data_IF_560666503743
#
_entry.id   IF_560666503743
#
_cell.length_a   1.000
_cell.length_b   1.000
_cell.length_c   1.000
_cell.angle_alpha   90.00
_cell.angle_beta   90.00
_cell.angle_gamma   90.00
#
_symmetry.space_group_name_H-M   'P 1'
#
loop_
_entity.id
_entity.type
_entity.pdbx_description
1 polymer ?
#
# COMPACT_ATOMS: atom_id res chain seq x y z
N UNK A 1 8.64 -11.39 -17.27
CA UNK A 1 8.59 -10.44 -15.99
C UNK A 1 8.06 -11.69 -15.21
N UNK A 2 8.88 -12.24 -13.91
CA UNK A 2 8.34 -13.20 -13.24
C UNK A 2 7.24 -12.44 -12.09
N UNK A 3 6.46 -13.09 -11.34
CA UNK A 3 5.62 -12.72 -10.72
C UNK A 3 6.00 -13.96 -9.65
N UNK A 4 6.44 -13.09 -8.45
CA UNK A 4 6.27 -14.12 -6.66
C UNK A 4 5.30 -13.72 -6.04
N UNK A 5 4.82 -14.52 -5.38
CA UNK A 5 3.28 -14.98 -4.59
C UNK A 5 3.56 -15.23 -3.24
N UNK A 6 3.19 -14.82 -2.54
CA UNK A 6 3.80 -14.79 -0.63
C UNK A 6 3.08 -16.28 -0.69
N UNK A 7 2.36 -17.16 -0.97
CA UNK A 7 1.83 -18.27 -1.45
C UNK A 7 2.95 -19.26 -1.65
N UNK A 8 3.16 -18.86 -2.65
CA UNK A 8 4.40 -19.94 -3.04
C UNK A 8 5.79 -19.69 -2.21
N UNK A 9 5.92 -18.36 -2.16
CA UNK A 9 7.54 -18.26 -1.03
C UNK A 9 7.32 -18.85 0.36
N UNK A 10 6.41 -18.17 1.08
CA UNK A 10 6.38 -18.30 2.68
C UNK A 10 5.64 -19.32 3.09
N UNK A 11 5.75 -20.46 3.02
CA UNK A 11 4.71 -21.46 3.54
C UNK A 11 3.77 -21.41 4.32
N UNK A 12 4.74 -21.04 5.73
CA UNK A 12 4.01 -20.39 6.37
C UNK A 12 2.19 -19.42 6.06
N UNK A 13 2.46 -18.63 5.37
CA UNK A 13 1.44 -17.82 4.68
C UNK A 13 0.99 -17.93 3.30
N UNK A 14 0.59 -19.31 2.83
CA UNK A 14 0.17 -20.38 1.62
C UNK A 14 -1.27 -19.74 1.86
N UNK A 15 -2.23 -19.90 2.51
CA UNK A 15 -3.19 -19.14 2.25
C UNK A 15 -3.59 -17.50 1.87
N UNK A 16 -2.17 -17.01 1.59
CA UNK A 16 -2.58 -15.40 1.11
C UNK A 16 -2.12 -15.32 -0.57
N UNK A 17 -3.05 -15.47 -1.17
CA UNK A 17 -2.45 -15.49 -3.00
C UNK A 17 -2.71 -14.01 -3.38
N UNK A 18 -3.21 -13.53 -3.01
CA UNK A 18 -3.36 -12.04 -3.17
C UNK A 18 -2.73 -11.14 -2.66
N UNK A 19 -1.38 -11.52 -1.98
CA UNK A 19 0.05 -11.24 -2.20
C UNK A 19 0.98 -11.61 -3.21
N UNK A 20 1.78 -10.63 -3.93
CA UNK A 20 2.18 -10.57 -5.10
C UNK A 20 3.12 -9.58 -5.08
N UNK A 21 4.12 -9.74 -6.20
CA UNK A 21 5.46 -8.65 -6.37
C UNK A 21 5.90 -9.24 -7.53
N UNK A 22 6.44 -8.41 -8.00
CA UNK A 22 7.55 -8.18 -9.35
C UNK A 22 8.18 -7.28 -9.67
N UNK A 23 9.34 -7.34 -9.99
CA UNK A 23 10.43 -6.45 -10.53
C UNK A 23 10.53 -6.07 -12.22
N UNK A 24 10.12 -4.76 -12.69
CA UNK A 24 10.13 -4.15 -13.95
C UNK A 24 11.39 -2.89 -13.88
N UNK A 25 12.47 -3.04 -14.79
CA UNK A 25 13.46 -1.87 -15.20
C UNK A 25 13.82 -1.03 -13.68
N UNK A 26 13.99 -2.34 -12.16
CA UNK A 26 14.77 -1.95 -11.63
C UNK A 26 13.65 -0.72 -10.60
N UNK A 27 12.40 -0.93 -10.63
CA UNK A 27 11.15 -1.30 -9.68
C UNK A 27 10.44 -2.11 -9.42
N UNK A 28 10.54 -1.84 -8.15
CA UNK A 28 9.59 -3.20 -6.98
C UNK A 28 8.13 -2.78 -7.22
N UNK A 29 6.86 -3.94 -7.72
CA UNK A 29 5.77 -3.36 -7.38
C UNK A 29 5.59 -4.43 -6.48
N UNK A 30 4.77 -4.35 -5.67
CA UNK A 30 4.10 -4.91 -4.04
C UNK A 30 2.95 -4.28 -3.69
N UNK A 31 1.82 -6.00 -4.16
CA UNK A 31 0.77 -5.91 -3.79
C UNK A 31 0.34 -6.15 -2.45
N UNK A 32 -0.32 -5.97 -1.44
CA UNK A 32 -0.41 -6.58 -0.39
C UNK A 32 -2.18 -6.37 0.02
N UNK A 33 -2.59 -7.38 0.63
CA UNK A 33 -4.06 -7.83 0.78
C UNK A 33 -4.16 -7.17 2.13
N UNK A 34 -4.57 -5.86 2.37
CA UNK A 34 -4.91 -4.98 3.37
C UNK A 34 -6.68 -4.10 2.97
N UNK A 35 -6.88 -5.04 3.51
CA UNK A 35 -8.56 -4.34 3.15
C UNK A 35 -9.68 -3.49 3.89
N UNK A 36 -10.45 -2.91 3.45
CA UNK A 36 -10.55 -1.63 3.74
C UNK A 36 -11.76 -1.78 5.52
N UNK A 37 -12.34 -0.64 5.31
CA UNK A 37 -13.07 -0.61 6.99
C UNK A 37 -11.76 -0.50 8.04
N UNK A 38 -11.71 -1.36 8.87
CA UNK A 38 -10.45 -1.33 10.05
C UNK A 38 -9.85 -2.82 9.48
N UNK A 39 -9.71 -3.48 8.80
CA UNK A 39 -8.98 -4.44 8.02
C UNK A 39 -9.30 -5.81 8.53
N UNK A 40 -10.81 -5.68 8.67
CA UNK A 40 -12.07 -6.67 9.15
C UNK A 40 -11.89 -6.74 10.78
N UNK A 41 -10.61 -5.99 11.48
CA UNK A 41 -10.76 -5.95 12.89
C UNK A 41 -11.71 -5.83 13.84
N UNK A 42 -12.99 -6.65 14.08
CA UNK A 42 -14.22 -6.38 14.69
C UNK A 42 -14.45 -7.36 15.43
N UNK A 43 -13.93 -6.58 17.06
CA UNK A 43 -13.77 -7.53 18.12
C UNK A 43 -15.24 -8.18 18.88
N UNK A 44 -16.28 -7.94 17.94
CA UNK A 44 -17.23 -8.80 18.73
C UNK A 44 -17.21 -10.37 17.84
N UNK A 45 -16.30 -10.26 16.98
CA UNK A 45 -16.57 -11.62 16.12
C UNK A 45 -15.30 -12.37 16.44
N UNK A 46 -15.35 -13.33 17.00
CA UNK A 46 -14.28 -14.47 16.69
C UNK A 46 -13.30 -14.53 15.92
N UNK A 47 -13.89 -15.25 15.27
CA UNK A 47 -13.61 -15.83 13.80
C UNK A 47 -12.72 -14.38 12.62
N UNK A 48 -13.58 -13.31 13.15
CA UNK A 48 -13.22 -12.09 12.37
C UNK A 48 -11.65 -11.58 12.46
N UNK A 49 -11.95 -11.70 13.95
CA UNK A 49 -10.10 -11.55 15.04
C UNK A 49 -9.04 -12.22 14.58
N UNK A 50 -9.32 -13.51 14.72
CA UNK A 50 -8.63 -14.67 13.95
C UNK A 50 -8.04 -14.62 12.72
N UNK A 51 -9.12 -14.10 11.77
CA UNK A 51 -8.66 -13.78 10.62
C UNK A 51 -7.60 -12.71 10.07
N UNK A 52 -8.16 -11.59 11.01
CA UNK A 52 -7.46 -10.10 10.81
C UNK A 52 -6.30 -10.29 11.43
N UNK A 53 -5.58 -11.49 12.67
CA UNK A 53 -4.64 -11.11 12.60
C UNK A 53 -3.38 -12.21 12.01
N UNK A 54 -4.46 -12.89 11.39
CA UNK A 54 -3.39 -13.99 10.64
C UNK A 54 -3.30 -13.18 9.44
N UNK A 55 -3.89 -12.86 8.66
CA UNK A 55 -3.69 -12.06 7.58
C UNK A 55 -3.06 -10.63 7.66
N UNK A 56 -3.17 -9.94 8.79
CA UNK A 56 -2.30 -8.72 9.01
C UNK A 56 -0.61 -9.54 9.44
N UNK A 57 -0.29 -10.40 10.28
CA UNK A 57 0.91 -10.97 10.27
C UNK A 57 1.65 -11.35 9.26
N UNK A 58 0.62 -11.80 8.26
CA UNK A 58 1.42 -12.20 6.81
C UNK A 58 1.39 -11.17 6.26
N UNK A 59 0.47 -10.01 6.01
CA UNK A 59 0.87 -8.74 5.32
C UNK A 59 2.03 -7.90 5.45
N UNK A 60 2.26 -8.10 6.99
CA UNK A 60 3.23 -7.48 7.37
C UNK A 60 4.74 -8.26 7.11
N UNK A 61 4.54 -9.82 7.37
CA UNK A 61 5.95 -10.11 6.72
C UNK A 61 6.33 -10.20 5.43
N UNK A 62 5.14 -9.88 4.49
CA UNK A 62 5.43 -9.99 3.11
C UNK A 62 5.42 -8.41 2.32
N UNK A 63 5.15 -7.20 3.16
CA UNK A 63 6.05 -5.78 3.30
C UNK A 63 7.22 -5.64 3.80
N UNK A 64 7.88 -6.30 4.98
CA UNK A 64 8.92 -6.69 5.06
C UNK A 64 9.60 -7.45 3.97
N UNK A 65 9.52 -8.25 4.05
CA UNK A 65 10.31 -9.08 2.67
C UNK A 65 10.59 -8.58 1.30
N UNK A 66 9.33 -7.62 1.03
CA UNK A 66 9.58 -6.85 -0.30
C UNK A 66 10.15 -5.63 -0.06
N UNK A 67 9.97 -5.29 0.78
CA UNK A 67 11.56 -3.87 0.81
C UNK A 67 12.47 -4.63 1.27
N UNK A 68 12.87 -5.86 1.47
CA UNK A 68 14.56 -6.11 1.91
C UNK A 68 14.50 -6.40 0.52
N UNK A 69 14.02 -7.01 -0.15
CA UNK A 69 14.03 -7.59 -2.12
C UNK A 69 14.61 -6.21 -2.74
N UNK A 70 13.92 -5.02 -2.25
CA UNK A 70 13.83 -3.73 -3.05
C UNK A 70 15.54 -3.09 -2.50
N UNK A 71 15.96 -3.52 -1.20
CA UNK A 71 17.14 -2.93 -0.43
C UNK A 71 18.11 -3.66 -1.42
N UNK A 72 18.48 -4.83 -1.64
CA UNK A 72 18.96 -6.15 -1.72
C UNK A 72 19.39 -6.23 -3.10
N UNK A 73 18.51 -5.49 -3.91
CA UNK A 73 18.41 -5.44 -5.85
C UNK A 73 18.89 -3.84 -6.12
N UNK A 74 18.90 -3.16 -4.77
CA UNK A 74 18.99 -1.61 -5.33
C UNK A 74 18.52 -1.03 -6.36
N UNK A 75 17.01 -1.05 -5.99
CA UNK A 75 16.20 -0.87 -6.70
C UNK A 75 15.50 0.86 -6.57
N UNK A 76 15.25 1.37 -7.93
CA UNK A 76 15.52 2.92 -7.90
C UNK A 76 14.33 3.35 -7.24
N UNK A 77 13.18 2.29 -7.09
CA UNK A 77 11.93 3.03 -6.74
C UNK A 77 11.08 1.64 -6.27
N UNK A 78 9.40 2.31 -5.74
CA UNK A 78 9.02 1.03 -5.27
C UNK A 78 7.30 1.32 -4.98
N UNK A 79 6.50 0.42 -6.03
CA UNK A 79 5.48 1.03 -5.56
C UNK A 79 4.73 -0.44 -5.02
N UNK A 80 3.80 0.47 -4.13
CA UNK A 80 2.55 -0.50 -3.09
C UNK A 80 1.37 -0.16 -3.61
N UNK A 81 0.85 -1.89 -3.57
CA UNK A 81 -1.05 -1.59 -3.96
C UNK A 81 -1.27 -2.25 -2.82
N UNK A 82 -2.89 -1.10 -2.22
CA UNK A 82 -3.59 -1.97 -0.77
C UNK A 82 -4.91 -1.68 -1.04
N UNK A 83 -5.53 -2.65 -0.71
CA UNK A 83 -7.19 -1.60 -0.83
C UNK A 83 -7.33 -0.18 -0.18
N UNK A 84 -7.20 -0.45 1.22
CA UNK A 84 -7.59 0.15 2.83
C UNK A 84 -7.13 1.70 2.86
N UNK A 85 -7.69 2.89 3.02
CA UNK A 85 -7.60 3.85 3.40
C UNK A 85 -7.16 3.73 4.94
N UNK A 86 -5.40 3.41 5.28
CA UNK A 86 -5.19 3.34 6.59
C UNK A 86 -5.10 4.56 6.94
N UNK A 87 -5.08 6.07 5.98
CA UNK A 87 -4.54 6.69 6.64
C UNK A 87 -6.18 7.78 7.32
N UNK A 88 -7.10 7.41 7.49
CA UNK A 88 -8.67 7.76 7.77
C UNK A 88 -8.56 7.85 9.51
N UNK A 89 -9.20 9.57 9.12
CA UNK A 89 -9.53 10.29 10.87
C UNK A 89 -9.68 8.83 11.86
N UNK A 90 -9.73 9.39 13.22
CA UNK A 90 -9.61 7.75 14.36
C UNK A 90 -8.40 6.78 14.03
N UNK A 91 -7.73 6.60 12.72
CA UNK A 91 -6.66 5.67 12.87
C UNK A 91 -5.45 6.01 12.29
N UNK A 92 -5.65 7.03 12.40
CA UNK A 92 -4.20 7.67 11.43
C UNK A 92 -3.96 9.83 12.00
N UNK A 93 -2.95 9.74 13.09
CA UNK A 93 -2.84 10.69 13.60
C UNK A 93 -1.79 11.73 12.52
N UNK A 94 -2.40 12.40 11.78
CA UNK A 94 -1.06 13.41 10.88
C UNK A 94 -0.17 14.32 11.38
N UNK A 95 -0.85 14.85 12.66
CA UNK A 95 -0.05 15.50 13.27
C UNK A 95 1.29 14.94 13.93
N UNK A 96 1.18 13.62 14.21
CA UNK A 96 2.22 12.87 14.89
C UNK A 96 2.67 11.86 14.17
N UNK A 97 2.14 11.74 12.80
CA UNK A 97 2.38 10.89 11.90
C UNK A 97 2.49 9.11 12.90
N UNK A 98 1.29 8.58 12.98
CA UNK A 98 1.38 7.49 13.97
C UNK A 98 -0.22 6.70 14.17
N UNK A 99 -0.28 5.76 13.69
CA UNK A 99 -1.58 4.97 14.02
C UNK A 99 -2.02 4.49 15.55
N UNK A 100 -3.33 4.93 15.33
CA UNK A 100 -3.78 4.55 16.96
C UNK A 100 -3.60 3.07 16.89
N UNK A 101 -4.09 3.01 18.52
CA UNK A 101 -4.14 1.53 18.64
C UNK A 101 -5.27 0.83 18.62
N UNK A 102 -6.19 1.42 18.46
CA UNK A 102 -7.62 1.40 17.85
C UNK A 102 -7.71 1.18 16.52
N UNK A 103 -6.67 0.95 15.86
CA UNK A 103 -6.38 0.17 14.46
C UNK A 103 -6.02 -0.78 13.94
N UNK A 104 -6.93 -0.92 13.32
CA UNK A 104 -6.37 -2.67 12.66
C UNK A 104 -5.22 -2.47 11.77
N UNK A 105 -5.07 -1.17 11.48
CA UNK A 105 -4.04 -1.05 10.46
C UNK A 105 -2.50 -0.73 10.96
N UNK A 106 -2.92 -0.88 12.34
CA UNK A 106 -1.46 -0.29 13.13
C UNK A 106 -0.19 -0.83 12.99
N UNK A 107 -0.15 -1.92 12.65
CA UNK A 107 0.84 -3.17 12.70
C UNK A 107 1.51 -2.52 11.49
N UNK A 108 0.83 -3.00 10.51
CA UNK A 108 1.24 -2.83 9.04
C UNK A 108 1.83 -1.34 8.79
N UNK A 109 0.81 -0.44 9.24
CA UNK A 109 1.32 1.04 8.94
C UNK A 109 2.80 1.25 9.68
N UNK A 110 2.78 1.13 10.98
CA UNK A 110 3.91 1.42 11.23
C UNK A 110 5.22 0.54 10.99
N UNK A 111 4.71 -0.53 10.11
CA UNK A 111 6.08 -1.62 9.23
C UNK A 111 6.37 -0.80 7.80
N UNK A 112 4.88 -0.37 7.58
CA UNK A 112 5.39 0.60 6.63
C UNK A 112 6.10 1.71 6.70
N UNK A 113 5.66 2.50 7.68
CA UNK A 113 6.36 3.93 8.00
C UNK A 113 8.18 3.87 8.49
N UNK A 114 8.55 2.63 9.09
CA UNK A 114 9.87 1.65 9.29
C UNK A 114 10.48 1.85 7.81
N UNK A 115 9.81 0.99 7.28
CA UNK A 115 10.56 0.40 6.33
C UNK A 115 11.16 1.87 5.20
N UNK A 116 9.67 2.42 4.93
CA UNK A 116 9.69 3.54 4.15
C UNK A 116 10.90 4.57 4.73
N UNK A 117 10.60 4.86 5.86
CA UNK A 117 11.74 5.80 6.31
C UNK A 117 12.80 5.28 5.81
N UNK A 118 13.36 4.16 5.96
CA UNK A 118 15.02 3.31 5.56
C UNK A 118 14.95 3.13 4.55
N UNK A 119 13.98 2.78 3.60
CA UNK A 119 14.22 2.68 1.61
C UNK A 119 14.96 3.83 1.21
N UNK A 120 14.29 5.64 1.39
CA UNK A 120 15.19 6.68 1.07
C UNK A 120 14.82 6.90 -0.14
N UNK A 121 14.22 5.86 -1.10
CA UNK A 121 13.96 5.95 -2.54
C UNK A 121 12.77 6.36 -3.01
N UNK A 122 12.28 6.31 -3.88
CA UNK A 122 10.68 7.14 -3.88
C UNK A 122 9.59 5.64 -3.97
N UNK A 123 8.50 6.61 -3.59
CA UNK A 123 7.48 5.47 -3.05
C UNK A 123 6.37 5.62 -3.33
N UNK A 124 5.48 4.97 -4.30
CA UNK A 124 4.16 5.58 -4.56
C UNK A 124 3.16 4.50 -3.75
N UNK A 125 2.40 4.83 -2.88
CA UNK A 125 1.28 3.76 -2.76
C UNK A 125 -0.08 3.90 -2.87
N UNK A 126 -0.80 3.51 -3.85
CA UNK A 126 -1.56 3.08 -4.47
C UNK A 126 -3.06 2.70 -3.51
N UNK A 127 -3.95 3.24 -2.94
CA UNK A 127 -4.98 2.74 -2.44
C UNK A 127 -6.34 3.09 -2.58
N UNK A 128 -7.60 2.89 -2.22
CA UNK A 128 -8.91 3.06 -2.47
C UNK A 128 -9.89 3.46 -1.63
N UNK A 129 -10.78 2.93 -0.78
CA UNK A 129 -11.46 2.56 0.08
C UNK A 129 -12.32 4.03 0.34
N UNK A 130 -12.18 5.17 0.46
CA UNK A 130 -13.21 6.18 0.92
C UNK A 130 -13.47 7.48 -0.29
N UNK A 131 -12.96 6.45 -1.63
CA UNK A 131 -13.81 7.08 -2.63
C UNK A 131 -13.36 8.64 -3.40
N UNK A 132 -12.12 9.33 -2.99
CA UNK A 132 -12.05 10.12 -3.15
C UNK A 132 -10.67 10.38 -4.00
N UNK A 133 -10.71 10.86 -5.19
CA UNK A 133 -9.38 11.16 -5.95
C UNK A 133 -8.28 12.15 -5.26
N UNK A 134 -7.37 11.43 -4.82
CA UNK A 134 -6.12 12.73 -4.26
C UNK A 134 -5.16 12.40 -4.19
N UNK A 135 -3.84 13.37 -4.36
CA UNK A 135 -2.41 12.76 -4.01
C UNK A 135 -2.13 13.66 -2.83
N UNK A 136 -1.41 12.95 -2.31
CA UNK A 136 -0.96 13.12 -0.73
C UNK A 136 0.38 12.45 0.00
N UNK A 137 0.98 13.62 0.51
CA UNK A 137 2.50 12.71 1.60
C UNK A 137 1.78 12.82 2.99
N UNK A 138 1.20 11.74 3.42
CA UNK A 138 0.55 11.25 4.50
C UNK A 138 1.62 11.32 5.55
N UNK A 139 2.64 10.62 4.98
CA UNK A 139 4.33 11.12 5.80
C UNK A 139 5.27 11.54 5.63
N UNK A 140 4.85 12.94 5.39
CA UNK A 140 5.80 14.12 5.08
C UNK A 140 6.90 14.55 6.10
N UNK A 141 6.61 13.88 7.75
CA UNK A 141 8.28 14.43 8.17
C UNK A 141 8.56 13.42 8.42
N UNK A 142 8.39 11.78 8.94
CA UNK A 142 9.13 10.60 8.79
C UNK A 142 9.22 9.94 7.85
N UNK A 143 8.62 9.56 6.52
CA UNK A 143 8.92 8.96 5.24
C UNK A 143 8.10 9.88 4.23
N UNK A 144 9.14 11.37 4.00
CA UNK A 144 8.77 12.44 2.68
C UNK A 144 8.75 11.26 1.36
N UNK A 145 9.59 10.69 1.27
CA UNK A 145 9.78 9.59 0.36
C UNK A 145 8.52 8.93 -0.70
N UNK A 146 7.46 9.02 0.31
CA UNK A 146 5.94 8.13 0.45
C UNK A 146 5.05 9.33 -0.64
N UNK A 147 4.59 9.20 -1.71
CA UNK A 147 3.84 9.71 -2.71
C UNK A 147 2.26 8.67 -2.29
N UNK A 148 1.07 9.34 -1.44
CA UNK A 148 0.34 8.57 -1.54
C UNK A 148 -0.91 8.77 -2.29
N UNK A 149 -1.45 7.57 -3.57
CA UNK A 149 -2.17 7.86 -4.36
C UNK A 149 -4.06 7.18 -4.21
N UNK A 150 -4.73 7.83 -3.51
CA UNK A 150 -5.96 7.34 -3.66
C UNK A 150 -6.66 7.46 -5.17
N UNK A 151 -7.00 6.77 -5.26
CA UNK A 151 -8.31 6.39 -6.76
C UNK A 151 -9.66 6.74 -7.03
N UNK A 152 -9.91 7.13 -7.97
CA UNK A 152 -11.52 7.23 -8.13
C UNK A 152 -12.59 5.66 -7.39
N UNK A 153 -13.25 6.13 -6.78
CA UNK A 153 -14.73 5.42 -6.45
C UNK A 153 -15.41 5.38 -7.30
N UNK A 154 -16.78 4.36 -6.98
CA UNK A 154 -17.48 3.97 -7.56
C UNK A 154 -18.66 5.27 -8.36
N UNK A 155 -18.63 6.39 -7.95
CA UNK A 155 -19.17 7.47 -8.66
C UNK A 155 -18.88 8.34 -9.63
N UNK A 156 -17.09 8.20 -9.75
CA UNK A 156 -16.57 8.44 -10.95
C UNK A 156 -16.18 7.64 -12.11
N UNK A 157 -15.50 6.45 -11.30
CA UNK A 157 -14.93 5.09 -12.40
C UNK A 157 -13.82 6.05 -13.38
N UNK A 158 -13.52 6.65 -12.70
CA UNK A 158 -11.80 7.16 -13.80
C UNK A 158 -10.57 6.27 -14.16
N UNK A 159 -10.20 6.33 -14.73
CA UNK A 159 -8.78 6.02 -14.40
C UNK A 159 -8.20 6.44 -14.04
N UNK A 160 -6.80 5.99 -13.98
CA UNK A 160 -5.64 6.85 -13.57
C UNK A 160 -4.15 6.42 -14.16
N UNK A 161 -3.84 6.56 -14.91
CA UNK A 161 -2.29 6.48 -15.55
C UNK A 161 -1.29 6.85 -14.83
N UNK A 162 -0.12 6.14 -14.24
CA UNK A 162 0.62 6.41 -13.89
C UNK A 162 1.72 6.18 -14.47
N UNK A 163 2.58 7.09 -14.90
CA UNK A 163 4.14 6.79 -15.62
C UNK A 163 5.56 6.55 -14.95
N UNK A 164 5.78 5.84 -15.14
CA UNK A 164 7.18 5.29 -13.91
C UNK A 164 8.11 5.44 -14.61
N UNK A 165 8.97 6.61 -14.50
CA UNK A 165 9.99 7.35 -15.00
C UNK A 165 11.48 7.60 -13.86
N UNK A 166 12.56 6.29 -13.92
CA UNK A 166 13.48 6.13 -12.85
C UNK A 166 14.34 7.47 -12.93
N UNK A 167 14.45 7.96 -14.49
CA UNK A 167 15.68 9.08 -14.92
C UNK A 167 15.36 10.58 -14.08
N UNK A 168 13.76 10.32 -13.95
CA UNK A 168 13.11 11.97 -13.40
C UNK A 168 13.29 12.15 -12.15
N UNK A 169 13.45 12.87 -11.58
CA UNK A 169 13.68 13.08 -10.06
C UNK A 169 11.77 13.02 -9.26
N UNK A 170 10.95 13.08 -10.36
CA UNK A 170 9.80 12.89 -9.55
C UNK A 170 9.61 11.24 -9.79
N UNK A 171 10.21 10.84 -10.16
CA UNK A 171 9.65 9.31 -10.64
C UNK A 171 8.49 8.84 -10.82
N UNK A 172 7.04 9.43 -10.22
CA UNK A 172 5.95 8.84 -10.76
C UNK A 172 5.39 10.47 -11.21
N UNK A 173 4.64 10.04 -12.62
CA UNK A 173 4.00 11.42 -13.47
C UNK A 173 2.38 10.82 -13.48
N UNK A 174 1.29 11.19 -12.62
CA UNK A 174 0.07 10.36 -12.27
C UNK A 174 -0.97 11.42 -12.85
N UNK A 175 -1.67 11.01 -14.53
CA UNK A 175 -3.00 11.67 -14.90
C UNK A 175 -4.26 10.91 -14.57
N UNK A 176 -5.32 11.57 -14.46
CA UNK A 176 -6.64 10.98 -14.48
C UNK A 176 -7.15 10.66 -16.21
N UNK A 177 -7.54 9.67 -16.12
CA UNK A 177 -8.23 9.33 -17.62
C UNK A 177 -9.86 9.80 -17.37
N UNK A 178 -10.53 10.24 -17.75
CA UNK A 178 -12.04 10.56 -17.49
C UNK A 178 -12.45 9.46 -17.97
N UNK A 179 -13.66 8.86 -17.04
CA UNK A 179 -14.67 7.89 -17.69
C UNK A 179 -15.53 8.63 -18.77
N UNK A 180 -15.29 8.48 -19.95
CA UNK A 180 -16.48 9.30 -21.10
C UNK A 180 -18.21 8.86 -20.78
N UNK A 181 -18.10 7.51 -20.28
CA UNK A 181 -19.60 6.40 -20.03
C UNK A 181 -20.62 8.30 -18.97
N UNK A 182 -19.54 8.40 -18.21
CA UNK A 182 -19.78 9.80 -17.03
C UNK A 182 -20.11 11.07 -17.59
N UNK A 183 -19.71 11.48 -18.72
CA UNK A 183 -19.16 12.82 -19.42
C UNK A 183 -21.07 13.01 -19.82
N UNK A 184 -22.05 13.17 -18.82
CA UNK A 184 -23.39 13.62 -18.91
C UNK A 184 -23.60 14.95 -18.39
#
# INVERSE_FOLDING_TARGET
MKIERQSDLMKEYAAYPENARFVKEGVHFVAAHVVGSNNNFEVRDRRAIAEFFARDKANVAWLNAGFDKAVAAKAKALVLAIHANIFKPGFFSKKKEAFSGASGFKRFGDALLKKAAAFKKPILLIYGDSHKYQITRPLSKKAPNVLALQVFGAKQMHAVKVTVDTVKPAVFDIQPIKNKALAN
#
